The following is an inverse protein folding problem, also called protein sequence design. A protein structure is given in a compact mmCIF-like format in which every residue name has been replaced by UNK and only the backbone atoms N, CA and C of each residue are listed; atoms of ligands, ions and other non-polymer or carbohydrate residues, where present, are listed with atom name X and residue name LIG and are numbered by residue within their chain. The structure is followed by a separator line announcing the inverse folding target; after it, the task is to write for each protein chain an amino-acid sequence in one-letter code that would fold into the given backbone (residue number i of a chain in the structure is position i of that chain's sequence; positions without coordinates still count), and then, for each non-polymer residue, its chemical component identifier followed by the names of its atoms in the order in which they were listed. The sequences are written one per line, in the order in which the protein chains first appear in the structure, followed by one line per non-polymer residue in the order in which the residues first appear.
data_IF_725736063151
#
_entry.id   IF_725736063151
#
_cell.length_a   1.000
_cell.length_b   1.000
_cell.length_c   1.000
_cell.angle_alpha   90.00
_cell.angle_beta   90.00
_cell.angle_gamma   90.00
#
_symmetry.space_group_name_H-M   'P 1'
#
loop_
_entity.id
_entity.type
_entity.pdbx_description
1 polymer ?
#
# COMPACT_ATOMS: atom_id res chain seq x y z
N UNK A 1 0.03 -9.87 12.52
CA UNK A 1 -0.03 -10.95 13.20
C UNK A 1 -1.29 -10.98 13.84
N UNK A 2 -1.68 -9.84 14.86
CA UNK A 2 -2.84 -9.78 16.10
C UNK A 2 -3.86 -9.77 14.75
N UNK A 3 -4.14 -8.85 14.05
CA UNK A 3 -5.27 -8.19 13.38
C UNK A 3 -5.75 -9.42 12.80
N UNK A 4 -4.36 -9.70 12.03
CA UNK A 4 -4.94 -11.28 11.38
C UNK A 4 -5.07 -12.33 11.39
N UNK A 5 -4.43 -12.78 12.49
CA UNK A 5 -5.76 -13.82 13.44
C UNK A 5 -6.83 -13.22 13.42
N UNK A 6 -7.29 -12.72 14.13
CA UNK A 6 -8.52 -12.08 14.56
C UNK A 6 -9.63 -11.53 13.62
N UNK A 7 -9.07 -10.32 12.51
CA UNK A 7 -9.71 -9.86 11.78
C UNK A 7 -9.93 -10.83 10.54
N UNK A 8 -9.44 -11.53 9.57
CA UNK A 8 -9.04 -12.29 8.87
C UNK A 8 -8.51 -11.87 7.49
N UNK A 9 -8.04 -10.18 7.41
CA UNK A 9 -7.54 -9.53 7.10
C UNK A 9 -6.22 -9.61 6.12
N UNK A 10 -6.24 -11.07 5.16
CA UNK A 10 -5.07 -11.61 4.59
C UNK A 10 -4.43 -10.18 3.43
N UNK A 11 -4.29 -9.41 3.49
CA UNK A 11 -4.37 -8.00 2.70
C UNK A 11 -3.16 -7.22 3.07
N UNK A 12 -3.43 -7.42 4.26
CA UNK A 12 -2.29 -6.23 5.17
C UNK A 12 -0.65 -6.89 4.98
N UNK A 13 -0.53 -8.42 4.59
CA UNK A 13 0.87 -8.73 4.38
C UNK A 13 1.21 -9.05 3.05
N UNK A 14 0.23 -8.89 1.63
CA UNK A 14 0.51 -8.58 0.54
C UNK A 14 1.75 -8.08 -0.11
N UNK A 15 1.97 -6.44 0.65
CA UNK A 15 2.84 -6.12 -0.08
C UNK A 15 4.15 -6.35 0.40
N UNK A 16 4.35 -7.22 1.51
CA UNK A 16 5.53 -7.38 2.00
C UNK A 16 5.76 -8.82 1.30
N UNK A 17 4.78 -9.57 0.82
CA UNK A 17 4.76 -11.05 -0.16
C UNK A 17 5.31 -10.42 -1.07
N UNK A 18 4.85 -9.44 -1.59
CA UNK A 18 5.14 -8.89 -3.27
C UNK A 18 6.55 -8.29 -3.17
N UNK A 19 7.22 -7.64 -1.86
CA UNK A 19 8.53 -7.25 -2.22
C UNK A 19 9.70 -8.09 -2.63
N UNK A 20 9.17 -9.70 -2.28
CA UNK A 20 10.17 -10.19 -2.86
C UNK A 20 8.99 -11.86 -3.46
N UNK A 21 8.56 -12.16 -4.51
CA UNK A 21 8.16 -12.40 -5.44
C UNK A 21 8.42 -14.16 -5.00
N UNK A 22 9.53 -14.60 -4.65
CA UNK A 22 9.94 -16.02 -4.44
C UNK A 22 9.67 -16.67 -3.08
N UNK A 23 8.90 -15.51 -1.71
CA UNK A 23 8.20 -15.34 -0.63
C UNK A 23 6.92 -16.23 -1.12
N UNK A 24 6.07 -16.08 -2.27
CA UNK A 24 4.92 -16.34 -2.45
C UNK A 24 5.01 -17.67 -2.52
N UNK A 25 6.20 -18.52 -3.24
CA UNK A 25 6.52 -19.63 -3.33
C UNK A 25 6.19 -20.24 -2.28
N UNK A 26 7.32 -19.86 -0.84
CA UNK A 26 6.93 -20.51 0.20
C UNK A 26 5.55 -20.60 1.22
N UNK A 27 4.97 -19.56 0.50
CA UNK A 27 3.18 -19.41 1.10
C UNK A 27 2.32 -20.75 0.12
N UNK A 28 2.82 -21.06 -0.45
CA UNK A 28 1.71 -22.44 -1.39
C UNK A 28 2.10 -23.34 -0.80
N UNK A 29 3.37 -23.94 -0.65
CA UNK A 29 3.45 -25.38 0.29
C UNK A 29 2.89 -25.37 1.33
N UNK A 30 2.82 -24.36 2.10
CA UNK A 30 2.49 -23.97 3.83
C UNK A 30 0.77 -24.60 3.27
N UNK A 31 0.20 -23.62 2.73
CA UNK A 31 -1.15 -23.79 2.34
C UNK A 31 -1.77 -25.06 2.26
N UNK A 32 -1.00 -25.66 1.29
CA UNK A 32 -1.01 -27.44 1.18
C UNK A 32 -0.63 -28.35 2.24
N UNK A 33 0.02 -27.88 2.77
CA UNK A 33 0.39 -29.23 4.04
C UNK A 33 -0.82 -28.83 5.34
N UNK A 34 -1.50 -27.32 5.45
CA UNK A 34 -2.59 -27.32 6.55
C UNK A 34 -3.79 -28.24 5.90
N UNK A 35 -3.73 -27.73 4.02
CA UNK A 35 -5.24 -28.68 3.86
C UNK A 35 -5.08 -29.94 3.93
N UNK A 36 -4.22 -30.57 3.69
CA UNK A 36 -3.27 -32.22 3.42
C UNK A 36 -3.49 -32.83 5.03
N UNK A 37 -2.98 -31.83 6.16
CA UNK A 37 -3.39 -32.00 7.44
C UNK A 37 -4.71 -31.98 7.67
N UNK A 38 -5.51 -31.21 7.01
CA UNK A 38 -7.21 -31.16 7.69
C UNK A 38 -7.64 -32.37 6.78
N UNK A 39 -7.14 -32.88 5.49
CA UNK A 39 -7.56 -33.64 5.06
C UNK A 39 -7.85 -34.91 5.49
N UNK A 40 -6.20 -35.33 6.10
CA UNK A 40 -5.93 -36.58 6.85
C UNK A 40 -7.11 -36.41 8.40
N UNK A 41 -7.06 -35.47 8.94
CA UNK A 41 -7.95 -35.30 10.25
C UNK A 41 -9.29 -35.61 9.48
N UNK A 42 -9.76 -35.79 8.67
CA UNK A 42 -11.51 -36.04 8.13
C UNK A 42 -11.86 -34.54 9.06
N UNK A 43 -11.30 -33.46 8.97
CA UNK A 43 -11.76 -31.70 9.61
C UNK A 43 -11.98 -31.51 8.40
N UNK A 44 -13.66 -31.63 7.80
CA UNK A 44 -14.52 -30.71 6.61
C UNK A 44 -14.87 -29.67 7.45
N UNK A 45 -14.48 -28.53 6.84
CA UNK A 45 -14.65 -27.07 7.40
C UNK A 45 -16.16 -26.96 6.64
N UNK A 46 -17.36 -26.98 7.05
CA UNK A 46 -18.77 -26.64 6.50
C UNK A 46 -19.07 -25.85 5.36
N UNK A 47 -17.49 -24.88 4.93
CA UNK A 47 -18.05 -24.45 4.27
C UNK A 47 -16.52 -23.21 3.51
N UNK A 48 -16.94 -22.34 2.74
CA UNK A 48 -15.68 -22.01 2.48
C UNK A 48 -15.59 -20.79 3.91
N UNK A 49 -14.19 -20.55 4.32
CA UNK A 49 -14.00 -19.61 5.69
C UNK A 49 -13.48 -18.43 4.96
N UNK A 50 -14.61 -17.61 5.10
CA UNK A 50 -14.43 -16.13 4.85
C UNK A 50 -15.58 -15.38 5.93
N UNK A 51 -14.55 -14.27 6.64
CA UNK A 51 -13.72 -14.26 6.88
C UNK A 51 -12.22 -15.07 7.09
N UNK A 52 -11.10 -15.22 6.85
CA UNK A 52 -9.91 -15.81 7.09
C UNK A 52 -9.41 -15.71 8.20
N UNK A 53 -10.49 -15.16 9.71
CA UNK A 53 -9.67 -15.64 10.78
C UNK A 53 -9.31 -16.89 11.09
N UNK A 54 -8.61 -16.84 12.25
CA UNK A 54 -8.37 -18.11 13.09
C UNK A 54 -9.70 -18.41 13.73
N UNK A 55 -10.52 -17.26 14.33
CA UNK A 55 -11.73 -17.43 15.31
C UNK A 55 -12.47 -18.33 14.37
N UNK A 56 -12.82 -17.74 12.73
CA UNK A 56 -13.91 -18.19 11.74
C UNK A 56 -13.11 -19.91 11.70
N UNK A 57 -12.42 -19.84 11.32
CA UNK A 57 -11.66 -21.62 11.24
C UNK A 57 -12.16 -22.30 12.34
N UNK A 58 -12.24 -21.44 13.82
CA UNK A 58 -11.84 -22.90 15.10
C UNK A 58 -13.75 -22.96 14.99
N UNK A 59 -14.22 -21.92 15.10
CA UNK A 59 -16.07 -21.98 15.15
C UNK A 59 -16.53 -22.77 14.11
N UNK A 60 -16.40 -22.94 13.06
CA UNK A 60 -16.68 -23.86 12.22
C UNK A 60 -16.10 -25.60 12.24
N UNK A 61 -14.96 -25.70 12.97
CA UNK A 61 -14.44 -26.81 13.23
C UNK A 61 -15.57 -28.03 14.05
N UNK A 62 -16.52 -27.00 14.71
CA UNK A 62 -16.72 -27.68 16.00
C UNK A 62 -16.19 -28.69 16.54
N UNK A 63 -16.05 -29.88 17.05
CA UNK A 63 -16.34 -30.90 18.17
C UNK A 63 -14.22 -31.24 17.64
N UNK A 64 -13.66 -30.90 16.76
CA UNK A 64 -11.91 -30.65 16.11
C UNK A 64 -11.41 -30.07 16.16
N UNK A 65 -11.61 -29.26 16.97
CA UNK A 65 -10.67 -27.40 17.79
C UNK A 65 -9.27 -27.96 17.56
N UNK A 66 -8.44 -29.16 17.98
CA UNK A 66 -7.60 -29.81 18.28
C UNK A 66 -6.82 -29.75 17.04
N UNK A 67 -7.41 -30.92 16.32
CA UNK A 67 -6.61 -31.25 15.09
C UNK A 67 -6.46 -29.77 13.88
N UNK A 68 -7.63 -29.03 13.99
CA UNK A 68 -7.72 -27.80 13.45
C UNK A 68 -6.61 -26.41 13.94
N UNK A 69 -6.25 -26.87 15.33
CA UNK A 69 -4.96 -26.16 15.67
C UNK A 69 -3.69 -26.80 15.51
N UNK A 70 -4.05 -27.87 15.09
CA UNK A 70 -2.46 -28.57 15.08
C UNK A 70 -2.22 -28.43 13.07
N UNK A 71 -3.76 -28.35 12.35
CA UNK A 71 -2.51 -28.18 10.64
C UNK A 71 -2.37 -26.55 10.53
N UNK A 72 -2.91 -25.65 11.12
CA UNK A 72 -2.74 -24.28 11.21
C UNK A 72 -1.60 -23.98 12.02
N UNK A 73 -0.79 -24.82 12.91
CA UNK A 73 0.49 -24.70 13.53
C UNK A 73 1.47 -25.35 12.49
N UNK A 74 1.37 -26.74 11.54
CA UNK A 74 1.84 -27.25 10.71
C UNK A 74 2.40 -26.39 9.29
N UNK A 75 1.33 -25.44 9.21
CA UNK A 75 0.94 -24.77 7.78
C UNK A 75 1.95 -24.09 8.39
N UNK A 76 1.78 -22.99 9.16
CA UNK A 76 3.07 -22.16 9.77
C UNK A 76 4.22 -22.54 9.73
N UNK A 77 4.82 -23.83 10.42
CA UNK A 77 5.92 -24.24 10.53
C UNK A 77 6.72 -24.24 9.41
N UNK A 78 5.64 -25.06 8.44
CA UNK A 78 6.31 -25.59 6.84
C UNK A 78 6.59 -24.05 6.21
N UNK A 79 5.74 -23.17 5.99
CA UNK A 79 6.15 -21.69 5.51
C UNK A 79 6.90 -21.17 5.88
N UNK A 80 6.91 -21.27 7.52
CA UNK A 80 8.35 -20.42 7.84
C UNK A 80 9.66 -21.30 7.81
N UNK A 81 9.80 -22.52 7.37
CA UNK A 81 10.86 -23.45 6.78
C UNK A 81 11.12 -23.21 5.68
N UNK A 82 10.44 -22.98 4.91
CA UNK A 82 10.66 -22.75 3.61
C UNK A 82 10.96 -21.26 3.37
N UNK A 83 10.46 -20.45 3.87
CA UNK A 83 10.49 -19.09 3.74
C UNK A 83 12.18 -18.59 4.57
N UNK A 84 12.62 -19.45 5.67
CA UNK A 84 13.96 -19.27 6.17
C UNK A 84 14.70 -19.59 5.61
N UNK A 85 14.39 -20.67 4.70
CA UNK A 85 15.23 -21.19 3.62
C UNK A 85 16.00 -20.42 2.50
N UNK A 86 14.78 -19.63 1.87
CA UNK A 86 14.68 -19.18 0.50
C UNK A 86 15.42 -17.80 1.23
N UNK A 87 15.32 -17.00 2.27
CA UNK A 87 15.91 -16.22 2.58
C UNK A 87 17.41 -16.13 3.00
N UNK A 88 17.80 -17.52 3.56
CA UNK A 88 19.01 -17.79 3.94
C UNK A 88 19.56 -18.27 2.89
N UNK A 89 19.62 -18.81 1.43
CA UNK A 89 20.15 -18.55 0.34
C UNK A 89 19.78 -17.48 -0.56
N UNK A 90 19.37 -16.37 -0.23
CA UNK A 90 19.16 -14.77 -0.54
C UNK A 90 20.42 -14.19 0.00
N UNK A 91 20.80 -14.69 1.01
CA UNK A 91 22.01 -13.78 1.74
C UNK A 91 21.39 -12.48 2.77
N UNK A 92 19.92 -12.43 2.33
CA UNK A 92 19.36 -11.37 3.40
C UNK A 92 19.16 -12.24 5.08
N UNK A 93 19.69 -12.54 5.21
CA UNK A 93 19.87 -12.97 7.04
C UNK A 93 20.74 -11.65 7.79
N UNK A 94 20.02 -11.05 8.45
CA UNK A 94 19.83 -9.29 8.71
C UNK A 94 19.34 -8.17 8.04
N UNK A 95 18.31 -8.36 6.96
CA UNK A 95 18.10 -6.82 6.75
C UNK A 95 16.39 -6.75 7.44
N UNK A 96 16.09 -5.61 8.28
CA UNK A 96 15.08 -4.68 8.60
C UNK A 96 14.10 -5.09 7.61
N UNK A 97 13.42 -6.05 6.76
CA UNK A 97 12.33 -5.76 5.65
C UNK A 97 10.79 -5.74 6.30
N UNK A 98 10.75 -5.97 7.62
CA UNK A 98 9.63 -5.21 7.94
C UNK A 98 9.84 -3.86 8.90
N UNK A 99 10.80 -3.53 9.22
CA UNK A 99 11.06 -2.08 10.16
C UNK A 99 11.85 -1.19 9.13
N UNK A 100 12.76 -0.97 8.32
CA UNK A 100 12.86 -0.09 7.73
C UNK A 100 11.64 0.01 6.46
N UNK A 101 10.99 -0.85 5.79
CA UNK A 101 10.37 0.06 4.83
C UNK A 101 9.24 1.14 5.50
N UNK A 102 8.97 1.15 6.39
CA UNK A 102 8.30 2.24 7.11
C UNK A 102 8.98 3.09 7.86
N UNK A 103 10.42 2.73 8.57
CA UNK A 103 11.53 3.52 8.46
C UNK A 103 12.42 4.52 7.52
N UNK A 104 12.67 4.02 6.47
CA UNK A 104 13.35 4.63 5.29
C UNK A 104 11.98 5.18 4.62
N UNK A 105 10.97 5.27 4.58
CA UNK A 105 9.62 6.25 4.27
C UNK A 105 9.65 6.94 5.16
N UNK A 106 10.21 7.18 6.38
CA UNK A 106 10.55 8.12 7.55
C UNK A 106 11.71 8.94 7.30
N UNK A 107 12.57 8.23 6.68
CA UNK A 107 13.99 8.75 7.08
C UNK A 107 14.21 9.82 5.41
N UNK A 108 13.67 9.10 4.21
CA UNK A 108 13.72 9.70 3.19
C UNK A 108 13.26 11.06 3.20
N UNK A 109 12.04 10.75 4.01
CA UNK A 109 11.24 12.25 4.14
C UNK A 109 11.77 12.88 5.58
N UNK A 110 13.09 12.66 6.16
CA UNK A 110 13.81 13.36 6.96
C UNK A 110 15.10 14.37 6.60
N UNK A 111 15.82 13.05 5.57
CA UNK A 111 16.91 13.25 4.89
C UNK A 111 16.87 14.54 4.01
N UNK A 112 15.29 14.78 3.04
CA UNK A 112 14.73 15.51 2.14
C UNK A 112 14.44 16.87 3.01
N UNK A 113 14.08 16.85 4.42
CA UNK A 113 13.89 18.01 5.14
C UNK A 113 15.13 18.69 5.52
N UNK A 114 16.17 17.71 5.24
CA UNK A 114 17.56 18.09 6.40
C UNK A 114 18.11 18.85 4.72
N UNK A 115 17.73 18.56 3.52
CA UNK A 115 18.50 18.89 2.34
C UNK A 115 17.82 20.09 2.33
N UNK A 116 16.19 20.42 2.49
CA UNK A 116 15.89 21.30 2.27
C UNK A 116 15.64 22.45 2.90
N UNK A 117 16.67 22.37 4.54
CA UNK A 117 16.65 23.60 5.27
C UNK A 117 18.36 24.35 4.48
N UNK A 118 19.14 23.89 3.48
CA UNK A 118 19.96 24.80 2.72
C UNK A 118 20.17 25.03 1.34
N UNK A 119 19.08 25.86 0.88
CA UNK A 119 19.40 26.78 0.02
C UNK A 119 18.32 26.91 -1.23
N UNK A 120 16.85 27.54 -1.17
CA UNK A 120 16.44 27.75 -2.53
C UNK A 120 16.51 27.04 -3.47
N UNK A 121 15.47 25.65 -3.14
CA UNK A 121 13.84 25.68 -4.34
C UNK A 121 12.62 25.86 -3.37
N UNK A 122 11.35 26.56 -3.78
CA UNK A 122 10.36 25.96 -3.05
C UNK A 122 10.24 24.48 -4.34
N UNK A 123 9.75 23.55 -3.27
CA UNK A 123 9.60 22.43 -3.76
C UNK A 123 8.15 22.29 -4.11
N UNK A 124 7.52 22.06 -4.77
CA UNK A 124 5.92 22.40 -5.51
C UNK A 124 5.05 20.78 -4.88
N UNK A 125 4.66 21.17 -3.91
CA UNK A 125 4.07 20.28 -3.90
C UNK A 125 2.54 19.62 -3.95
N UNK A 126 2.57 18.71 -5.07
CA UNK A 126 1.23 18.63 -5.62
C UNK A 126 -0.13 17.40 -5.09
N UNK A 127 -1.08 17.20 -5.03
CA UNK A 127 -1.69 16.68 -3.67
C UNK A 127 -2.65 15.97 -4.84
N UNK A 128 -2.98 14.73 -5.06
CA UNK A 128 -4.26 14.24 -5.64
C UNK A 128 -4.69 13.94 -4.49
N UNK A 129 -6.33 13.83 -4.47
CA UNK A 129 -7.24 13.86 -3.36
C UNK A 129 -8.38 13.34 -3.81
N UNK A 130 -8.39 12.23 -2.83
CA UNK A 130 -10.19 11.63 -2.90
C UNK A 130 -10.48 11.38 -1.17
N UNK A 131 -11.91 10.40 -1.59
CA UNK A 131 -12.72 10.30 -0.31
C UNK A 131 -11.45 9.69 1.06
N UNK A 132 -10.70 8.88 0.68
CA UNK A 132 -9.80 7.54 1.31
C UNK A 132 -8.36 7.95 1.23
N UNK A 133 -8.08 8.62 0.07
CA UNK A 133 -6.60 8.96 -0.33
C UNK A 133 -5.57 7.16 -0.77
N UNK A 134 -6.53 6.43 -0.91
CA UNK A 134 -6.33 4.92 -1.86
C UNK A 134 -6.86 5.01 -3.02
N UNK A 135 -6.40 4.24 -3.93
CA UNK A 135 -7.28 4.05 -4.96
C UNK A 135 -6.71 5.00 -6.39
N UNK A 136 -7.49 5.48 -6.80
CA UNK A 136 -7.35 6.29 -7.79
C UNK A 136 -6.84 7.42 -8.11
N UNK A 137 -6.61 8.30 -6.63
CA UNK A 137 -5.86 9.07 -6.26
C UNK A 137 -4.01 8.46 -5.80
N UNK A 138 -3.92 7.39 -5.16
CA UNK A 138 -2.74 7.15 -4.93
C UNK A 138 -2.00 6.51 -6.78
N UNK A 139 -2.57 5.99 -7.25
CA UNK A 139 -2.43 5.29 -9.18
C UNK A 139 -2.25 6.90 -9.60
N UNK A 140 -2.90 7.86 -9.87
CA UNK A 140 -3.10 8.87 -10.65
C UNK A 140 -1.50 9.88 -9.98
N UNK A 141 -1.33 9.54 -8.97
CA UNK A 141 -0.03 10.17 -7.78
C UNK A 141 1.41 9.70 -8.81
N UNK A 142 1.58 7.56 -8.95
CA UNK A 142 2.03 7.62 -9.23
C UNK A 142 2.75 7.51 -11.06
N UNK A 143 1.38 7.43 -11.63
CA UNK A 143 1.55 7.89 -12.92
C UNK A 143 2.30 9.43 -13.23
N UNK A 144 1.71 10.22 -12.49
CA UNK A 144 2.28 11.99 -12.79
C UNK A 144 3.40 11.69 -12.18
N UNK A 145 3.79 11.29 -11.18
CA UNK A 145 5.41 11.27 -10.74
C UNK A 145 6.47 10.63 -11.52
N UNK A 146 5.75 9.22 -12.73
CA UNK A 146 6.40 8.45 -13.58
C UNK A 146 6.59 9.63 -14.35
N UNK A 147 5.73 10.43 -15.56
CA UNK A 147 5.65 11.02 -16.00
C UNK A 147 7.02 12.35 -15.95
N UNK A 148 6.58 13.36 -14.51
CA UNK A 148 7.72 14.39 -14.28
C UNK A 148 8.97 13.59 -14.45
N UNK A 149 9.50 12.29 -13.75
CA UNK A 149 10.60 11.95 -13.81
C UNK A 149 10.54 11.89 -15.46
N UNK A 150 10.01 11.39 -16.46
CA UNK A 150 10.35 11.48 -18.08
C UNK A 150 10.51 12.49 -18.68
N UNK A 151 9.53 13.60 -17.79
CA UNK A 151 10.35 15.26 -18.70
C UNK A 151 11.51 15.99 -18.17
N UNK A 152 11.96 15.35 -16.93
CA UNK A 152 12.68 15.90 -16.25
C UNK A 152 12.43 16.58 -15.50
N UNK A 153 11.55 16.97 -15.06
CA UNK A 153 10.94 17.75 -14.24
C UNK A 153 11.29 17.52 -12.52
N UNK A 154 13.09 18.26 -12.51
CA UNK A 154 13.37 18.04 -10.96
C UNK A 154 12.85 18.74 -9.92
N UNK A 155 11.84 18.47 -8.80
CA UNK A 155 11.56 19.85 -7.83
C UNK A 155 10.15 19.82 -7.49
N UNK A 156 9.60 18.75 -8.35
CA UNK A 156 7.89 18.64 -8.07
C UNK A 156 7.43 17.68 -7.16
N UNK A 157 6.95 17.09 -6.17
CA UNK A 157 6.71 16.40 -5.69
C UNK A 157 5.11 16.14 -5.57
N UNK A 158 4.62 15.19 -6.22
CA UNK A 158 3.43 14.24 -5.96
C UNK A 158 2.80 12.99 -5.15
N UNK A 159 1.87 13.28 -4.13
CA UNK A 159 1.54 12.51 -3.54
C UNK A 159 -0.34 12.19 -3.16
N UNK A 160 -0.79 11.11 -2.87
CA UNK A 160 -2.11 11.26 -2.27
C UNK A 160 -2.40 11.29 -0.80
N UNK A 161 -3.74 12.05 -1.00
CA UNK A 161 -4.22 12.40 0.45
C UNK A 161 -6.09 11.89 0.35
N UNK A 162 -6.00 11.93 1.38
CA UNK A 162 -7.86 11.81 1.83
C UNK A 162 -8.09 13.12 2.05
N UNK A 163 -9.54 13.38 1.95
CA UNK A 163 -9.70 15.39 2.33
C UNK A 163 -10.02 15.43 3.33
N UNK A 164 -9.86 14.75 3.67
CA UNK A 164 -9.15 15.13 5.94
C UNK A 164 -7.79 14.71 6.29
N UNK A 165 -7.05 14.77 5.27
CA UNK A 165 -5.89 14.40 5.29
C UNK A 165 -4.99 15.33 4.50
N UNK A 166 -5.39 16.52 4.07
CA UNK A 166 -4.52 17.48 3.38
C UNK A 166 -3.56 17.67 4.51
N UNK A 167 -2.46 18.58 3.42
CA UNK A 167 -1.53 18.64 4.51
C UNK A 167 -1.25 20.51 3.93
N UNK A 168 -1.36 21.35 5.26
CA UNK A 168 -0.75 23.25 4.78
C UNK A 168 -0.12 23.36 4.05
N UNK A 169 0.81 22.67 3.79
CA UNK A 169 1.90 23.48 2.76
C UNK A 169 1.81 22.75 1.23
N UNK A 170 0.26 21.84 1.08
CA UNK A 170 0.14 21.92 -0.36
C UNK A 170 0.21 23.34 -1.50
N UNK A 171 0.32 22.89 -2.52
CA UNK A 171 0.31 24.17 -3.21
C UNK A 171 -0.60 24.02 -4.15
N UNK A 172 -0.90 22.78 -4.96
CA UNK A 172 -1.86 22.27 -5.79
C UNK A 172 -2.79 21.17 -5.54
N UNK A 173 -4.00 20.97 -5.58
CA UNK A 173 -4.73 19.90 -5.37
C UNK A 173 -4.95 19.68 -6.58
N UNK A 174 -5.47 18.33 -7.29
CA UNK A 174 -5.74 17.82 -7.99
C UNK A 174 -7.21 16.27 -7.62
N UNK A 175 -7.71 16.81 -8.29
CA UNK A 175 -9.19 15.93 -8.04
C UNK A 175 -9.91 15.27 -9.22
N UNK A 176 -10.85 14.63 -9.01
CA UNK A 176 -12.06 14.53 -9.69
C UNK A 176 -13.36 15.76 -9.79
N UNK A 177 -13.84 16.02 -10.90
CA UNK A 177 -15.15 16.92 -11.24
C UNK A 177 -16.50 16.28 -9.88
N UNK A 178 -16.42 14.91 -9.20
CA UNK A 178 -17.10 14.71 -8.42
C UNK A 178 -17.27 15.48 -7.02
N UNK A 179 -15.74 15.20 -6.73
CA UNK A 179 -15.06 15.54 -5.38
C UNK A 179 -14.88 16.97 -4.93
N UNK A 180 -15.22 18.20 -6.28
CA UNK A 180 -15.14 19.43 -6.29
C UNK A 180 -15.54 20.03 -5.42
N UNK A 181 -16.89 19.74 -5.31
CA UNK A 181 -17.83 20.73 -3.85
C UNK A 181 -17.12 20.04 -2.68
N UNK A 182 -17.17 18.63 -2.67
CA UNK A 182 -16.68 18.07 -1.45
C UNK A 182 -15.45 18.86 -0.79
N UNK A 183 -14.56 18.86 -1.47
CA UNK A 183 -13.30 19.37 -1.48
C UNK A 183 -13.23 20.69 -0.93
N UNK A 184 -14.03 21.70 -1.60
CA UNK A 184 -13.83 23.20 -1.37
C UNK A 184 -14.83 23.68 -0.27
N UNK A 185 -15.57 22.33 0.56
CA UNK A 185 -16.24 22.67 1.78
C UNK A 185 -15.19 22.17 2.91
N UNK A 186 -14.64 21.13 2.79
CA UNK A 186 -13.88 20.44 3.62
C UNK A 186 -12.33 21.57 3.67
N UNK A 187 -11.77 22.20 2.73
CA UNK A 187 -10.42 22.60 2.93
C UNK A 187 -10.31 23.95 2.09
N UNK A 188 -9.60 24.59 2.60
CA UNK A 188 -9.33 25.84 2.08
C UNK A 188 -8.37 26.26 1.04
N UNK A 189 -7.91 25.03 0.43
CA UNK A 189 -7.32 25.07 -0.86
C UNK A 189 -7.36 25.95 -1.92
N UNK A 190 -6.50 26.98 -2.28
CA UNK A 190 -6.59 28.03 -3.18
C UNK A 190 -7.05 27.33 -4.62
N UNK A 191 -5.70 26.65 -5.00
CA UNK A 191 -5.63 26.18 -6.20
C UNK A 191 -6.10 24.51 -6.57
N UNK A 192 -7.28 24.32 -6.56
CA UNK A 192 -7.65 23.28 -7.33
C UNK A 192 -7.82 22.97 -9.20
N UNK A 193 -7.40 21.72 -8.89
CA UNK A 193 -7.23 21.27 -10.74
C UNK A 193 -8.28 20.29 -10.63
N UNK A 194 -9.08 20.36 -11.95
CA UNK A 194 -10.11 18.75 -11.77
C UNK A 194 -9.72 18.21 -12.97
N UNK A 195 -10.22 16.99 -12.66
CA UNK A 195 -9.80 16.38 -14.31
C UNK A 195 -11.17 14.90 -14.20
N UNK A 196 -11.34 14.26 -15.50
CA UNK A 196 -12.23 13.51 -15.44
C UNK A 196 -12.24 11.87 -15.03
N UNK A 197 -10.51 11.80 -15.27
CA UNK A 197 -9.91 10.50 -14.67
C UNK A 197 -8.55 10.95 -14.52
N UNK A 198 -8.81 10.07 -13.07
CA UNK A 198 -6.81 10.56 -12.73
C UNK A 198 -6.26 9.26 -13.55
N UNK A 199 -6.56 8.59 -14.04
CA UNK A 199 -5.35 7.80 -14.45
C UNK A 199 -5.17 7.90 -16.31
N UNK A 200 -5.78 9.40 -17.02
CA UNK A 200 -5.88 9.91 -17.99
C UNK A 200 -4.45 10.35 -18.44
N UNK A 201 -3.44 10.20 -18.99
CA UNK A 201 -2.05 10.24 -19.59
C UNK A 201 -2.60 11.70 -20.43
N UNK A 202 -3.50 11.96 -21.24
CA UNK A 202 -3.55 13.11 -21.66
C UNK A 202 -3.54 14.62 -20.56
N UNK A 203 -4.58 14.32 -19.65
CA UNK A 203 -4.87 15.41 -18.65
C UNK A 203 -3.40 15.52 -17.94
N UNK A 204 -3.12 14.51 -17.95
CA UNK A 204 -1.80 14.40 -17.02
C UNK A 204 -0.02 15.36 -17.65
N UNK A 205 -0.14 14.84 -19.06
CA UNK A 205 0.68 16.05 -19.70
C UNK A 205 -0.14 17.42 -19.46
N UNK A 206 -1.47 17.56 -19.83
CA UNK A 206 -1.90 18.89 -20.04
C UNK A 206 -1.42 20.02 -18.55
N UNK A 207 -1.56 19.27 -17.75
CA UNK A 207 -1.22 19.90 -16.38
C UNK A 207 0.39 19.76 -15.91
N UNK A 208 1.36 19.08 -16.50
CA UNK A 208 2.63 19.16 -16.72
C UNK A 208 3.03 20.70 -17.60
N UNK A 209 2.60 20.74 -18.90
CA UNK A 209 2.88 21.73 -19.30
C UNK A 209 2.41 23.13 -19.12
N UNK A 210 0.45 23.09 -18.16
CA UNK A 210 0.32 23.93 -17.36
C UNK A 210 1.50 24.65 -16.27
N UNK A 211 2.06 23.77 -15.64
CA UNK A 211 3.26 23.92 -14.76
C UNK A 211 4.21 24.78 -15.05
N UNK A 212 4.69 23.73 -16.58
CA UNK A 212 5.94 24.68 -17.04
C UNK A 212 5.17 26.31 -17.59
N UNK A 213 4.69 26.31 -17.78
CA UNK A 213 3.98 27.76 -18.13
C UNK A 213 3.93 28.87 -17.19
N UNK A 214 3.89 28.30 -16.02
CA UNK A 214 3.78 29.03 -14.75
C UNK A 214 1.83 29.49 -14.51
N UNK A 215 1.21 28.85 -15.05
CA UNK A 215 -0.09 29.40 -15.28
C UNK A 215 -1.49 29.26 -13.92
N UNK A 216 -0.15 28.33 -13.57
CA UNK A 216 -1.60 27.85 -12.03
C UNK A 216 -1.05 28.45 -10.81
N UNK A 217 -0.38 29.76 -10.89
CA UNK A 217 0.40 30.46 -9.79
C UNK A 217 -0.20 31.68 -9.39
N UNK A 218 -1.26 31.70 -10.50
CA UNK A 218 -2.26 33.16 -10.42
C UNK A 218 -3.49 33.40 -10.10
#
# INVERSE_FOLDING_TARGET
MFVECIGGIHEIYFPEVLANLWLLLALIPGGMAGILCMSVFHVASAGLVSPGSILTVLFMSGHHVLATLFAVAISTAVSCAIAFFILKRQGKWCTEAAISAQEEKKEEVQEKKQMLEKGQMQEIKIGFICDAGVGSSAMGAALFRRKLKEEGMNGITAEAYAVDQIPEDLTIGVCQREFLEILQKESNLSNIVTMESLLNQTEHLALIEKLRKGDITQ
#
